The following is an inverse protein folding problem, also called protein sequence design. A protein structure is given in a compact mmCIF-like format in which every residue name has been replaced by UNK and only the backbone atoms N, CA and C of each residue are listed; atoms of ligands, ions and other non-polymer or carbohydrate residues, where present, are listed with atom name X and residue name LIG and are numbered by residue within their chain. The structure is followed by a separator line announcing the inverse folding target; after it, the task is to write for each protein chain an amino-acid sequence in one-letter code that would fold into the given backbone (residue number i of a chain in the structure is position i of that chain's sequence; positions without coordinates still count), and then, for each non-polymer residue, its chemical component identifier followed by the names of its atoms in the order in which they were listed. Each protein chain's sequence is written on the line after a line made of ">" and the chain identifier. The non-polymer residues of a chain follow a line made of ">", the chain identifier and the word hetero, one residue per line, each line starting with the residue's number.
data_IF_982745526446
#
_entry.id   IF_982745526446
#
_cell.length_a   1.000
_cell.length_b   1.000
_cell.length_c   1.000
_cell.angle_alpha   90.00
_cell.angle_beta   90.00
_cell.angle_gamma   90.00
#
_symmetry.space_group_name_H-M   'P 1'
#
loop_
_entity.id
_entity.type
_entity.pdbx_description
1 polymer ?
#
# COMPACT_ATOMS: atom_id res chain seq x y z
N UNK A 1 -43.00 47.60 25.29
CA UNK A 1 -43.90 47.08 24.41
C UNK A 1 -43.06 47.05 23.26
N UNK A 2 -42.61 46.27 22.22
CA UNK A 2 -42.64 46.00 20.92
C UNK A 2 -41.65 44.32 20.71
N UNK A 3 -42.26 43.34 20.08
CA UNK A 3 -41.56 41.93 20.13
C UNK A 3 -41.62 42.53 18.31
N UNK A 4 -40.04 41.98 17.73
CA UNK A 4 -40.16 41.49 16.33
C UNK A 4 -39.28 40.45 16.28
N UNK A 5 -40.39 39.58 15.68
CA UNK A 5 -39.67 38.15 15.27
C UNK A 5 -38.63 38.26 14.15
N UNK A 6 -37.79 38.03 13.87
CA UNK A 6 -37.47 37.43 11.73
C UNK A 6 -36.84 35.78 12.00
N UNK A 7 -37.78 35.59 10.68
CA UNK A 7 -37.31 33.91 10.61
C UNK A 7 -36.17 33.87 9.84
N UNK A 8 -36.15 32.57 10.70
CA UNK A 8 -34.84 31.81 10.27
C UNK A 8 -34.86 31.36 8.74
N UNK A 9 -33.85 31.28 8.29
CA UNK A 9 -33.74 31.26 7.12
C UNK A 9 -33.65 30.00 6.25
N UNK A 10 -35.23 29.27 5.98
CA UNK A 10 -35.40 27.88 5.24
C UNK A 10 -34.37 27.32 4.27
N UNK A 11 -33.81 28.60 3.38
CA UNK A 11 -32.97 28.20 2.11
C UNK A 11 -31.50 27.56 2.87
N UNK A 12 -31.32 27.56 3.40
CA UNK A 12 -30.06 26.30 3.68
C UNK A 12 -30.35 24.74 4.42
N UNK A 13 -31.30 24.44 4.15
CA UNK A 13 -32.20 23.11 4.50
C UNK A 13 -32.32 22.88 3.14
N UNK A 14 -32.27 23.30 1.98
CA UNK A 14 -32.69 22.90 0.82
C UNK A 14 -31.83 21.96 0.26
N UNK A 15 -30.28 23.11 0.51
CA UNK A 15 -28.90 22.57 0.01
C UNK A 15 -28.38 21.08 0.36
N UNK A 16 -28.71 21.05 1.85
CA UNK A 16 -28.36 20.00 2.71
C UNK A 16 -29.28 18.73 2.16
N UNK A 17 -30.31 18.41 1.79
CA UNK A 17 -31.10 17.43 1.62
C UNK A 17 -30.68 16.73 0.20
N UNK A 18 -30.69 17.72 -0.82
CA UNK A 18 -30.34 17.58 -1.93
C UNK A 18 -28.33 16.86 -2.25
N UNK A 19 -27.68 17.34 -0.94
CA UNK A 19 -26.32 16.84 -0.91
C UNK A 19 -26.59 15.05 -0.22
N UNK A 20 -28.00 14.85 0.28
CA UNK A 20 -27.96 13.46 0.79
C UNK A 20 -28.68 12.65 0.05
N UNK A 21 -29.14 13.20 -0.75
CA UNK A 21 -29.77 12.44 -1.66
C UNK A 21 -28.95 12.29 -3.24
N UNK A 22 -28.08 13.23 -3.44
CA UNK A 22 -26.81 12.65 -4.11
C UNK A 22 -25.75 11.66 -3.90
N UNK A 23 -25.38 11.87 -2.80
CA UNK A 23 -24.37 11.03 -1.55
C UNK A 23 -25.68 9.12 -1.80
N UNK A 24 -26.64 9.37 -1.36
CA UNK A 24 -27.90 8.29 -1.49
C UNK A 24 -27.03 7.71 -2.34
N UNK A 25 -27.51 8.44 -3.85
CA UNK A 25 -28.01 7.96 -4.92
C UNK A 25 -26.99 7.28 -5.66
N UNK A 26 -25.65 7.67 -5.03
CA UNK A 26 -23.98 7.60 -5.71
C UNK A 26 -24.02 6.01 -4.89
N UNK A 27 -24.07 5.97 -3.18
CA UNK A 27 -24.06 4.73 -2.51
C UNK A 27 -24.95 3.83 -3.24
N UNK A 28 -26.53 3.96 -3.75
CA UNK A 28 -27.09 2.23 -4.61
C UNK A 28 -26.15 2.61 -5.79
N UNK A 29 -26.19 3.42 -6.59
CA UNK A 29 -25.31 3.01 -7.86
C UNK A 29 -24.07 2.18 -7.86
N UNK A 30 -22.76 2.69 -6.52
CA UNK A 30 -21.90 1.59 -6.26
C UNK A 30 -22.36 0.58 -6.04
N UNK A 31 -23.63 -0.21 -4.90
CA UNK A 31 -24.02 -0.83 -4.34
C UNK A 31 -24.67 -2.16 -5.59
N UNK A 32 -25.01 -1.60 -7.03
CA UNK A 32 -25.16 -2.49 -8.28
C UNK A 32 -24.14 -2.68 -9.34
N UNK A 33 -23.76 -2.04 -8.97
CA UNK A 33 -21.67 -2.40 -9.70
C UNK A 33 -21.38 -3.62 -9.47
N UNK A 34 -21.32 -3.73 -7.99
CA UNK A 34 -20.77 -4.86 -7.14
C UNK A 34 -22.04 -6.39 -7.26
N UNK A 35 -23.14 -5.74 -7.51
CA UNK A 35 -23.54 -7.16 -8.05
C UNK A 35 -23.15 -7.66 -9.50
N UNK A 36 -23.56 -6.82 -10.47
CA UNK A 36 -22.84 -7.12 -11.48
C UNK A 36 -21.18 -7.90 -12.05
N UNK A 37 -20.60 -7.27 -11.32
CA UNK A 37 -19.11 -8.33 -11.16
C UNK A 37 -18.85 -9.51 -10.76
N UNK A 38 -19.63 -9.24 -9.90
CA UNK A 38 -19.99 -10.96 -9.52
C UNK A 38 -20.90 -11.98 -10.67
N UNK A 39 -21.55 -11.55 -11.32
CA UNK A 39 -21.73 -12.04 -12.23
C UNK A 39 -21.29 -12.73 -13.41
N UNK A 40 -19.74 -12.23 -13.29
CA UNK A 40 -18.73 -12.28 -14.50
C UNK A 40 -17.37 -13.52 -14.64
N UNK A 41 -17.70 -14.28 -13.44
CA UNK A 41 -16.71 -15.50 -13.14
C UNK A 41 -16.89 -16.50 -14.35
N UNK A 42 -16.01 -17.18 -14.73
CA UNK A 42 -15.07 -17.10 -14.80
C UNK A 42 -13.47 -17.07 -15.45
N UNK A 43 -13.52 -16.41 -15.78
CA UNK A 43 -12.63 -16.25 -17.18
C UNK A 43 -11.38 -14.95 -16.64
N UNK A 44 -11.94 -13.90 -16.09
CA UNK A 44 -10.83 -12.97 -15.33
C UNK A 44 -10.00 -13.21 -13.90
N UNK A 45 -10.59 -14.43 -13.64
CA UNK A 45 -9.79 -15.08 -12.37
C UNK A 45 -8.67 -15.64 -12.57
N UNK A 46 -8.31 -16.10 -14.20
CA UNK A 46 -7.27 -17.19 -14.61
C UNK A 46 -6.25 -16.08 -15.11
N UNK A 47 -6.77 -15.15 -15.75
CA UNK A 47 -5.66 -13.81 -16.51
C UNK A 47 -5.25 -12.87 -15.92
N UNK A 48 -5.58 -12.99 -14.48
CA UNK A 48 -5.12 -11.97 -13.19
C UNK A 48 -4.41 -12.88 -12.49
N UNK A 49 -4.56 -14.53 -12.88
CA UNK A 49 -3.50 -15.38 -11.53
C UNK A 49 -2.04 -15.70 -12.64
N UNK A 50 -2.00 -15.42 -13.96
CA UNK A 50 -1.12 -15.09 -14.99
C UNK A 50 -0.18 -13.94 -14.93
N UNK A 51 -0.87 -12.84 -14.75
CA UNK A 51 0.29 -11.58 -14.44
C UNK A 51 1.09 -11.51 -13.41
N UNK A 52 2.00 -12.94 -13.07
CA UNK A 52 2.61 -13.05 -11.92
C UNK A 52 3.79 -12.82 -11.49
N UNK A 53 4.07 -12.35 -10.35
CA UNK A 53 4.14 -13.54 -9.18
C UNK A 53 3.71 -12.99 -8.24
N UNK A 54 2.89 -12.90 -7.54
CA UNK A 54 2.36 -12.01 -6.34
C UNK A 54 2.46 -13.27 -5.24
N UNK A 55 3.78 -13.09 -4.84
CA UNK A 55 4.24 -13.61 -3.12
C UNK A 55 2.79 -14.19 -2.88
N UNK A 56 2.11 -15.21 -2.19
CA UNK A 56 1.29 -15.34 -1.55
C UNK A 56 1.49 -14.47 -0.51
N UNK A 57 0.55 -13.97 -0.14
CA UNK A 57 0.25 -12.33 0.66
C UNK A 57 0.35 -12.67 2.55
N UNK A 58 1.08 -14.24 2.52
CA UNK A 58 1.86 -14.65 4.01
C UNK A 58 3.42 -15.01 3.88
N UNK A 59 3.47 -14.87 2.73
CA UNK A 59 5.45 -14.79 2.42
C UNK A 59 6.08 -13.54 3.41
N UNK A 60 6.92 -13.65 4.22
CA UNK A 60 7.41 -12.80 4.67
C UNK A 60 9.06 -12.70 5.21
N UNK A 61 9.52 -12.81 6.19
CA UNK A 61 11.24 -12.75 6.32
C UNK A 61 11.09 -14.46 6.61
N UNK A 62 12.26 -15.06 6.01
CA UNK A 62 12.54 -16.69 6.04
C UNK A 62 11.89 -17.57 7.07
N UNK A 63 11.85 -16.89 8.58
CA UNK A 63 11.72 -17.30 9.77
C UNK A 63 11.28 -16.34 10.70
N UNK A 64 10.59 -16.43 11.56
CA UNK A 64 9.78 -15.47 13.27
C UNK A 64 11.33 -14.83 13.56
N UNK A 65 12.71 -16.10 13.88
CA UNK A 65 13.80 -15.45 14.48
C UNK A 65 14.20 -13.72 13.39
N UNK A 66 14.04 -14.14 12.15
CA UNK A 66 14.52 -13.65 11.19
C UNK A 66 13.88 -11.91 11.27
N UNK A 67 12.90 -11.94 11.60
CA UNK A 67 11.88 -11.24 11.32
C UNK A 67 11.98 -10.58 12.45
N UNK A 68 12.34 -11.06 14.03
CA UNK A 68 12.61 -10.59 15.37
C UNK A 68 13.69 -9.56 15.45
N UNK A 69 15.18 -10.38 14.28
CA UNK A 69 16.28 -9.88 14.80
C UNK A 69 15.72 -8.27 13.65
N UNK A 70 15.39 -8.34 12.98
CA UNK A 70 15.48 -7.05 12.00
C UNK A 70 14.30 -6.01 12.31
N UNK A 71 13.20 -6.41 13.23
CA UNK A 71 12.46 -5.72 14.07
C UNK A 71 13.24 -4.98 14.94
N UNK A 72 14.35 -5.74 15.71
CA UNK A 72 14.96 -5.25 17.03
C UNK A 72 16.10 -3.95 16.39
N UNK A 73 16.44 -3.99 15.47
CA UNK A 73 17.27 -3.20 14.77
C UNK A 73 16.72 -2.06 13.46
N UNK A 74 15.29 -2.38 13.36
CA UNK A 74 14.61 -1.55 12.31
C UNK A 74 13.53 -0.83 12.54
N UNK A 75 12.99 -1.93 13.42
CA UNK A 75 11.06 -1.47 13.76
C UNK A 75 11.45 -0.12 14.22
N UNK A 76 12.18 0.45 14.91
CA UNK A 76 11.75 2.01 15.63
C UNK A 76 11.98 3.48 14.31
N UNK A 77 13.07 2.54 13.18
CA UNK A 77 12.71 3.71 12.35
C UNK A 77 11.13 3.85 11.55
N UNK A 78 10.28 3.31 11.60
CA UNK A 78 8.81 3.36 11.51
C UNK A 78 8.13 3.90 12.44
N UNK A 79 8.99 4.45 13.70
CA UNK A 79 8.00 4.99 14.79
C UNK A 79 7.71 3.79 15.54
N UNK A 80 6.63 4.18 16.24
CA UNK A 80 5.83 3.24 17.51
C UNK A 80 5.23 2.06 17.06
N UNK A 81 5.51 1.49 15.87
CA UNK A 81 4.48 0.31 15.54
C UNK A 81 5.14 -0.90 16.27
N UNK A 82 3.90 -1.77 15.73
CA UNK A 82 4.18 -3.28 16.10
C UNK A 82 4.90 -4.02 15.03
N UNK A 83 5.42 -5.60 15.69
CA UNK A 83 6.62 -6.23 14.76
C UNK A 83 5.67 -6.83 13.33
N UNK A 84 4.28 -6.85 13.75
CA UNK A 84 3.42 -6.79 12.79
C UNK A 84 2.99 -5.92 11.87
N UNK A 85 2.84 -4.23 12.03
CA UNK A 85 2.74 -4.19 11.35
C UNK A 85 4.34 -3.31 10.44
N UNK A 86 5.25 -3.56 10.78
CA UNK A 86 6.50 -3.50 10.72
C UNK A 86 6.44 -4.70 9.34
N UNK A 87 6.51 -5.92 9.56
CA UNK A 87 6.14 -7.12 8.92
C UNK A 87 5.39 -6.51 7.29
N UNK A 88 4.04 -5.75 8.17
CA UNK A 88 3.20 -5.31 6.53
C UNK A 88 3.59 -3.95 6.22
N UNK A 89 4.42 -3.38 6.18
CA UNK A 89 4.52 -2.55 6.17
C UNK A 89 6.24 -3.30 4.85
N UNK A 90 6.77 -3.78 4.94
CA UNK A 90 7.90 -4.24 4.11
C UNK A 90 6.83 -5.19 3.09
N UNK A 91 6.16 -6.24 3.84
CA UNK A 91 5.13 -7.19 2.53
C UNK A 91 4.46 -5.67 1.70
N UNK A 92 3.74 -4.71 1.89
CA UNK A 92 3.11 -3.67 1.36
C UNK A 92 4.44 -2.95 0.54
N UNK A 93 4.90 -2.81 0.81
CA UNK A 93 6.76 -2.62 -0.45
C UNK A 93 6.89 -3.36 -1.53
N UNK A 94 7.08 -4.33 -0.92
CA UNK A 94 7.65 -5.72 -1.54
C UNK A 94 6.58 -6.12 -2.89
N UNK A 95 5.36 -5.34 -2.14
CA UNK A 95 4.04 -6.11 -3.09
C UNK A 95 3.31 -4.84 -4.34
N UNK A 96 3.96 -3.00 -4.10
CA UNK A 96 3.86 -2.34 -4.47
C UNK A 96 4.17 -2.36 -6.18
N UNK A 97 3.25 -1.45 -6.32
CA UNK A 97 3.44 -1.58 -8.13
C UNK A 97 4.69 -0.69 -8.00
N UNK A 98 4.98 -1.09 -9.26
CA UNK A 98 6.82 0.06 -9.26
C UNK A 98 5.81 1.41 -10.30
N UNK A 99 6.89 2.12 -10.31
CA UNK A 99 6.59 3.25 -10.63
C UNK A 99 6.06 4.91 -9.31
N UNK A 100 5.77 5.60 -9.99
CA UNK A 100 5.38 6.79 -9.10
C UNK A 100 6.38 6.82 -8.36
N UNK A 101 6.75 6.94 -6.75
CA UNK A 101 7.46 7.22 -5.78
C UNK A 101 8.62 5.52 -5.55
N UNK A 102 7.93 4.76 -6.32
CA UNK A 102 8.65 3.13 -5.96
C UNK A 102 9.65 3.20 -7.13
N UNK A 103 10.92 3.02 -6.63
CA UNK A 103 11.94 2.42 -7.39
C UNK A 103 12.40 1.16 -7.03
N UNK A 104 12.53 0.30 -8.13
CA UNK A 104 13.17 -1.24 -8.17
C UNK A 104 14.39 -1.49 -9.37
N UNK A 105 15.02 -2.45 -8.71
CA UNK A 105 16.34 -2.75 -9.11
C UNK A 105 16.44 -4.25 -9.42
N UNK A 106 16.26 -4.64 -10.22
CA UNK A 106 16.30 -6.65 -9.95
C UNK A 106 17.80 -6.62 -10.83
N UNK A 107 18.78 -7.77 -10.04
CA UNK A 107 19.95 -8.02 -10.11
C UNK A 107 20.22 -9.24 -10.69
N UNK A 108 20.84 -9.75 -11.01
CA UNK A 108 21.70 -10.61 -11.88
C UNK A 108 21.56 -12.30 -10.94
N UNK A 109 21.42 -11.82 -10.17
CA UNK A 109 21.06 -12.69 -8.67
C UNK A 109 19.41 -13.17 -8.81
N UNK A 110 18.86 -12.46 -9.07
CA UNK A 110 17.14 -12.53 -8.64
C UNK A 110 16.99 -12.13 -7.92
N UNK A 111 17.79 -10.95 -7.28
CA UNK A 111 17.38 -10.18 -5.41
C UNK A 111 16.91 -8.48 -6.37
N UNK A 112 15.35 -8.56 -5.79
CA UNK A 112 14.66 -7.83 -6.25
C UNK A 112 14.97 -6.79 -5.08
N UNK A 113 15.43 -4.83 -5.23
CA UNK A 113 15.37 -4.55 -4.22
C UNK A 113 14.54 -3.06 -4.55
N UNK A 114 13.71 -2.40 -3.98
CA UNK A 114 12.52 -1.37 -4.16
C UNK A 114 13.09 -0.10 -2.96
N UNK A 115 12.84 1.23 -3.72
CA UNK A 115 13.09 2.23 -2.65
C UNK A 115 11.26 2.90 -2.61
N UNK A 116 11.47 3.44 -1.53
CA UNK A 116 10.17 4.56 -1.62
C UNK A 116 10.56 6.00 -1.46
N UNK A 117 10.30 6.62 -2.14
CA UNK A 117 10.80 8.12 -2.11
C UNK A 117 9.90 8.89 -1.27
N UNK A 118 8.84 8.32 -0.95
CA UNK A 118 7.78 9.15 -0.18
C UNK A 118 8.27 8.78 1.30
N UNK A 119 8.48 7.80 1.53
CA UNK A 119 8.68 7.12 2.97
C UNK A 119 10.00 6.93 3.43
N UNK A 120 11.39 7.23 2.21
CA UNK A 120 12.27 6.68 2.33
C UNK A 120 12.55 5.46 2.79
N UNK A 121 11.57 4.17 2.59
CA UNK A 121 11.73 2.50 3.09
C UNK A 121 12.86 2.05 1.93
N UNK A 122 13.14 0.78 2.47
CA UNK A 122 14.07 0.55 1.26
C UNK A 122 13.97 -1.11 1.55
N UNK A 123 13.63 -2.05 0.58
CA UNK A 123 13.67 -3.38 1.14
C UNK A 123 14.43 -4.20 -0.58
N UNK A 124 14.86 -5.38 0.46
CA UNK A 124 15.24 -6.12 -0.63
C UNK A 124 14.46 -7.67 -0.34
N UNK A 125 14.16 -8.42 -1.43
CA UNK A 125 13.96 -9.41 -1.66
C UNK A 125 14.25 -10.77 -2.61
N UNK A 126 14.42 -12.14 -2.09
CA UNK A 126 14.53 -12.77 -3.53
C UNK A 126 13.56 -13.04 -4.69
N UNK A 127 13.95 -13.60 -5.23
CA UNK A 127 12.76 -14.15 -6.29
C UNK A 127 12.09 -15.20 -6.36
N UNK A 128 12.19 -15.50 -4.89
CA UNK A 128 11.39 -16.51 -4.24
C UNK A 128 10.18 -15.82 -2.95
N UNK A 129 10.04 -14.37 -3.17
CA UNK A 129 9.81 -13.14 -2.35
C UNK A 129 10.14 -13.21 -1.06
N UNK A 130 10.89 -13.81 -0.29
CA UNK A 130 11.28 -13.97 0.75
C UNK A 130 11.82 -12.54 1.41
N UNK A 131 11.49 -11.86 1.98
CA UNK A 131 12.19 -10.58 2.75
C UNK A 131 13.45 -10.99 3.25
N UNK A 132 14.80 -10.12 2.85
CA UNK A 132 15.71 -10.24 3.27
C UNK A 132 16.57 -9.29 3.72
N UNK A 133 15.67 -7.91 3.48
CA UNK A 133 15.74 -6.34 4.74
C UNK A 133 14.71 -5.79 4.15
N UNK A 134 14.19 -4.48 5.08
CA UNK A 134 13.39 -3.91 5.47
C UNK A 134 14.03 -3.07 5.92
N UNK A 135 13.87 -1.59 5.65
CA UNK A 135 14.47 -0.38 6.69
C UNK A 135 14.43 1.10 6.25
N UNK A 136 14.78 2.10 6.93
CA UNK A 136 15.21 3.44 6.18
C UNK A 136 16.70 3.76 6.35
N UNK A 137 17.39 3.77 4.94
CA UNK A 137 18.68 3.94 5.02
C UNK A 137 19.40 5.69 5.35
N UNK A 138 19.80 6.00 5.92
CA UNK A 138 20.38 7.79 6.19
C UNK A 138 20.43 8.06 4.95
N UNK A 139 20.92 7.59 4.30
CA UNK A 139 21.42 8.71 2.98
C UNK A 139 20.20 8.19 2.33
N UNK A 140 19.30 7.65 2.27
CA UNK A 140 17.88 7.76 1.26
C UNK A 140 18.29 6.76 -0.34
N UNK A 141 17.75 7.64 -1.14
CA UNK A 141 17.69 7.20 -2.41
C UNK A 141 19.26 7.25 -3.05
N UNK A 142 20.44 7.88 -2.34
CA UNK A 142 21.51 7.70 -2.53
C UNK A 142 22.53 6.21 -2.05
N UNK A 143 21.85 5.59 -1.05
CA UNK A 143 21.57 4.10 -0.78
C UNK A 143 21.28 3.42 -1.15
N UNK A 144 19.57 3.35 -2.30
CA UNK A 144 19.56 2.33 -2.87
C UNK A 144 20.00 2.50 -4.48
N UNK A 145 20.89 3.85 -4.65
CA UNK A 145 21.57 3.72 -6.09
C UNK A 145 22.70 2.79 -6.07
N UNK A 146 23.44 2.84 -5.05
CA UNK A 146 24.44 2.09 -4.39
C UNK A 146 24.51 0.77 -4.22
N UNK A 147 23.10 0.27 -4.16
CA UNK A 147 22.84 -1.21 -3.95
C UNK A 147 22.55 -2.06 -5.41
N UNK A 148 21.50 -1.13 -6.42
CA UNK A 148 21.47 -1.06 -7.52
C UNK A 148 22.87 -1.57 -8.70
N UNK A 149 23.72 -0.58 -8.18
CA UNK A 149 25.15 -0.95 -9.01
C UNK A 149 26.20 -2.33 -8.04
N UNK A 150 25.69 -2.63 -7.22
CA UNK A 150 26.22 -4.40 -6.48
C UNK A 150 25.78 -5.06 -7.26
N UNK A 151 26.36 -5.85 -8.58
CA UNK A 151 25.61 -7.19 -9.01
C UNK A 151 25.80 -6.89 -10.47
N UNK A 152 26.41 -5.64 -11.46
CA UNK A 152 26.68 -6.07 -12.74
C UNK A 152 27.99 -6.20 -13.21
N UNK A 153 28.64 -6.44 -11.99
CA UNK A 153 29.86 -6.85 -12.26
C UNK A 153 30.17 -8.73 -12.64
#
# INVERSE_FOLDING_TARGET
>A
MKFRSRGFPWRRLLSAALAAVAIFLFWSQVSERGQREIARGPAISAEAREAGQGWGSGMGFADQRRLDEHYQKHGSEFGRITKQDYLRQAQLLRDAKVGGPIQETVRRDGVVTRFDRDTGAFIAFNSNGIIRTFFKPNDGERYYRRQAERGND
#
